data_IF_130737523019
#
_entry.id   IF_130737523019
#
_cell.length_a   1.000
_cell.length_b   1.000
_cell.length_c   1.000
_cell.angle_alpha   90.00
_cell.angle_beta   90.00
_cell.angle_gamma   90.00
#
_symmetry.space_group_name_H-M   'P 1'
#
loop_
_entity.id
_entity.type
_entity.pdbx_description
1 polymer ?
#
# COMPACT_ATOMS: atom_id res chain seq x y z
N UNK A 1 9.74 20.35 60.55
CA UNK A 1 9.04 19.32 59.63
C UNK A 1 8.15 19.90 59.41
N UNK A 2 7.81 20.12 57.96
CA UNK A 2 6.30 20.06 57.03
C UNK A 2 6.75 20.28 55.93
N UNK A 3 7.00 19.00 54.82
CA UNK A 3 8.06 19.19 53.42
C UNK A 3 6.97 19.16 52.74
N UNK A 4 7.38 19.70 51.47
CA UNK A 4 7.00 18.71 50.40
C UNK A 4 5.30 18.79 49.67
N UNK A 5 4.44 19.82 50.18
CA UNK A 5 3.24 20.09 49.56
C UNK A 5 3.06 20.69 47.91
N UNK A 6 4.01 21.06 46.76
CA UNK A 6 4.10 21.63 45.73
C UNK A 6 4.74 20.39 44.80
N UNK A 7 5.56 19.76 45.22
CA UNK A 7 6.09 18.90 44.47
C UNK A 7 5.49 17.76 43.73
N UNK A 8 4.69 17.40 44.62
CA UNK A 8 3.69 16.02 44.52
C UNK A 8 2.72 16.63 43.10
N UNK A 9 2.03 17.41 43.33
CA UNK A 9 1.11 18.06 42.08
C UNK A 9 1.61 18.16 41.08
N UNK A 10 2.79 18.62 40.58
CA UNK A 10 3.60 18.86 39.26
C UNK A 10 3.53 17.30 38.94
N UNK A 11 4.09 16.29 39.62
CA UNK A 11 3.85 14.74 38.56
C UNK A 11 2.65 14.52 38.27
N UNK A 12 1.65 14.72 38.89
CA UNK A 12 0.26 14.28 38.63
C UNK A 12 -0.38 14.91 37.12
N UNK A 13 0.01 16.24 36.81
CA UNK A 13 -0.08 16.87 35.82
C UNK A 13 0.40 16.51 34.62
N UNK A 14 2.32 16.03 34.74
CA UNK A 14 2.41 15.23 33.75
C UNK A 14 1.85 13.83 32.95
N UNK A 15 1.67 13.62 34.14
CA UNK A 15 0.84 12.08 33.84
C UNK A 15 -0.50 12.44 33.02
N UNK A 16 -1.21 13.51 32.44
CA UNK A 16 -2.44 14.08 32.22
C UNK A 16 -2.08 13.91 30.44
N UNK A 17 -0.47 14.02 29.74
CA UNK A 17 -0.43 14.20 28.44
C UNK A 17 -1.34 13.01 28.26
N UNK A 18 -2.44 12.54 27.76
CA UNK A 18 -2.66 11.51 27.17
C UNK A 18 -1.68 11.25 25.62
N UNK A 19 -0.44 11.03 25.95
CA UNK A 19 0.29 10.74 24.68
C UNK A 19 -0.31 9.56 24.54
N UNK A 20 -1.04 9.21 23.16
CA UNK A 20 -1.48 8.34 22.62
C UNK A 20 -0.03 7.50 22.25
N UNK A 21 0.67 6.16 22.79
CA UNK A 21 1.55 5.52 22.43
C UNK A 21 2.09 4.78 21.28
N UNK A 22 2.28 5.41 20.60
CA UNK A 22 3.12 4.68 19.03
C UNK A 22 2.80 5.52 18.24
N UNK A 23 3.79 4.90 16.62
CA UNK A 23 3.80 6.01 16.22
C UNK A 23 2.47 5.12 14.76
N UNK A 24 1.45 6.12 14.75
CA UNK A 24 0.19 5.90 14.16
C UNK A 24 0.83 5.90 12.47
N UNK A 25 0.60 4.96 12.04
CA UNK A 25 1.02 4.51 10.77
C UNK A 25 -0.54 5.38 9.82
N UNK A 26 0.74 5.86 8.29
CA UNK A 26 -0.38 7.05 7.89
C UNK A 26 -1.64 5.83 7.32
N UNK A 27 -1.77 4.04 7.21
CA UNK A 27 -2.72 3.26 6.90
C UNK A 27 -4.02 3.60 8.04
N UNK A 28 -3.27 3.67 9.61
CA UNK A 28 -4.31 3.99 10.52
C UNK A 28 -4.85 5.16 10.98
N UNK A 29 -3.88 6.22 10.61
CA UNK A 29 -4.72 7.47 10.25
C UNK A 29 -5.77 7.70 9.54
N UNK A 30 -7.11 7.88 10.48
CA UNK A 30 -8.59 8.22 9.65
C UNK A 30 -8.48 9.47 8.59
N UNK A 31 -7.39 10.52 9.16
CA UNK A 31 -7.69 11.93 8.22
C UNK A 31 -6.90 11.32 6.67
N UNK A 32 -5.94 10.67 6.53
CA UNK A 32 -5.98 9.78 5.15
C UNK A 32 -6.43 8.93 4.83
N UNK A 33 -7.53 8.65 5.01
CA UNK A 33 -8.71 7.28 4.32
C UNK A 33 -8.94 7.99 3.42
N UNK A 34 -9.13 9.19 2.95
CA UNK A 34 -9.88 10.00 2.10
C UNK A 34 -8.92 9.99 0.59
N UNK A 35 -8.06 9.20 1.35
CA UNK A 35 -6.54 9.62 0.18
C UNK A 35 -6.06 8.25 -0.01
N UNK A 36 -6.59 7.11 0.25
CA UNK A 36 -6.07 5.54 0.22
C UNK A 36 -7.36 4.85 -0.22
N UNK A 37 -8.31 5.79 -1.33
CA UNK A 37 -9.34 4.84 -2.20
C UNK A 37 -8.58 4.38 -3.09
N UNK A 38 -8.45 3.07 -3.34
CA UNK A 38 -7.29 1.98 -4.51
C UNK A 38 -7.81 2.19 -5.48
N UNK A 39 -9.45 2.06 -5.72
CA UNK A 39 -10.21 1.85 -7.02
C UNK A 39 -10.19 3.11 -7.26
N UNK A 40 -10.57 4.01 -6.76
CA UNK A 40 -10.35 5.62 -7.36
C UNK A 40 -8.92 5.72 -8.15
N UNK A 41 -8.09 5.52 -6.93
CA UNK A 41 -6.54 5.07 -8.30
C UNK A 41 -6.48 4.38 -9.19
N UNK A 42 -7.79 2.92 -9.34
CA UNK A 42 -7.11 2.20 -10.38
C UNK A 42 -7.96 2.70 -11.42
N UNK A 43 -9.44 3.57 -11.45
CA UNK A 43 -10.61 3.80 -12.08
C UNK A 43 -9.83 5.83 -12.70
N UNK A 44 -8.77 5.79 -12.74
CA UNK A 44 -7.99 6.83 -13.15
C UNK A 44 -8.42 7.10 -14.88
N UNK A 45 -8.79 8.46 -15.40
CA UNK A 45 -8.34 8.31 -16.88
C UNK A 45 -7.11 8.38 -17.23
N UNK A 46 -6.09 8.37 -16.91
CA UNK A 46 -4.50 8.15 -17.49
C UNK A 46 -4.58 6.73 -16.66
N UNK A 47 -4.44 5.53 -17.24
CA UNK A 47 -4.70 4.18 -16.64
C UNK A 47 -2.81 3.30 -16.53
N UNK A 48 -2.38 4.52 -17.04
CA UNK A 48 -0.83 4.09 -17.34
C UNK A 48 -0.12 5.31 -15.57
N UNK A 49 1.15 4.32 -15.53
CA UNK A 49 2.09 4.67 -14.59
C UNK A 49 3.61 4.03 -14.64
N UNK A 50 4.15 5.21 -14.21
CA UNK A 50 5.40 4.86 -14.24
C UNK A 50 6.19 4.61 -12.63
N UNK A 51 6.98 3.81 -11.98
CA UNK A 51 7.18 3.75 -10.69
C UNK A 51 8.89 4.24 -11.15
N UNK A 52 8.67 6.12 -10.45
CA UNK A 52 9.35 7.08 -10.57
C UNK A 52 10.83 6.73 -9.63
N UNK A 53 10.52 6.59 -8.19
CA UNK A 53 11.04 6.31 -7.13
C UNK A 53 10.64 4.94 -6.09
N UNK A 54 11.27 4.25 -6.01
CA UNK A 54 11.33 3.20 -4.53
C UNK A 54 12.14 3.17 -3.75
N UNK A 55 12.38 2.65 -2.33
CA UNK A 55 13.43 2.39 -1.46
C UNK A 55 13.86 1.54 -1.55
N UNK A 56 13.14 0.15 -2.06
CA UNK A 56 13.89 -1.13 -2.32
C UNK A 56 14.37 -1.26 -3.53
N UNK A 57 15.63 -1.88 -3.97
CA UNK A 57 16.48 -2.42 -4.91
C UNK A 57 15.78 -4.20 -5.35
N UNK A 58 14.74 -4.22 -6.90
CA UNK A 58 14.76 -5.69 -7.26
C UNK A 58 15.28 -5.93 -8.32
N UNK A 59 15.89 -6.75 -8.21
CA UNK A 59 16.81 -7.74 -9.10
C UNK A 59 16.29 -9.45 -9.82
N UNK A 60 16.78 -9.60 -10.83
CA UNK A 60 16.70 -10.89 -11.30
C UNK A 60 17.81 -11.03 -11.99
N UNK A 61 18.77 -12.48 -11.76
CA UNK A 61 19.84 -12.79 -12.14
C UNK A 61 20.41 -11.54 -11.89
N UNK A 62 21.06 -11.03 -10.70
CA UNK A 62 22.26 -9.60 -10.81
C UNK A 62 21.77 -8.59 -11.18
N UNK A 63 20.16 -8.16 -12.44
CA UNK A 63 20.27 -7.35 -13.17
C UNK A 63 19.02 -6.65 -12.27
N UNK A 64 19.21 -5.20 -12.22
CA UNK A 64 18.32 -4.76 -11.63
C UNK A 64 16.97 -4.23 -12.26
N UNK A 65 15.88 -4.31 -11.82
CA UNK A 65 14.49 -3.81 -12.64
C UNK A 65 14.64 -2.36 -12.52
N UNK A 66 14.45 -1.55 -13.60
CA UNK A 66 14.01 -0.69 -14.27
C UNK A 66 13.22 -0.21 -15.31
N UNK A 67 12.67 1.13 -15.10
CA UNK A 67 11.62 1.78 -15.92
C UNK A 67 10.48 0.67 -16.05
N UNK A 68 10.10 0.68 -14.74
CA UNK A 68 8.72 -0.37 -14.41
C UNK A 68 7.67 0.99 -14.81
N UNK A 69 6.64 0.12 -15.27
CA UNK A 69 5.43 0.49 -16.02
C UNK A 69 4.10 -0.06 -15.86
N UNK A 70 3.34 0.14 -15.37
CA UNK A 70 1.84 -0.80 -15.16
C UNK A 70 0.69 0.07 -16.08
N UNK A 71 -0.09 -0.79 -16.36
CA UNK A 71 -1.15 -0.02 -17.08
C UNK A 71 -2.81 -0.98 -16.73
N UNK A 72 -3.26 -0.09 -16.60
CA UNK A 72 -4.48 -1.29 -15.98
C UNK A 72 -5.04 -1.12 -16.97
N UNK A 73 -5.85 -2.46 -17.57
CA UNK A 73 -6.70 -3.14 -19.06
C UNK A 73 -7.67 -2.19 -19.18
N UNK A 74 -8.31 -1.37 -20.34
CA UNK A 74 -9.55 -1.54 -20.52
C UNK A 74 -10.72 -2.55 -20.57
N UNK A 75 -10.35 -3.75 -21.05
CA UNK A 75 -11.49 -4.76 -20.37
C UNK A 75 -10.93 -5.10 -19.61
N UNK A 76 -11.51 -4.82 -18.13
CA UNK A 76 -11.80 -5.70 -17.39
C UNK A 76 -12.72 -6.57 -17.28
N UNK A 77 -12.26 -7.72 -16.24
CA UNK A 77 -12.77 -9.09 -16.18
C UNK A 77 -13.96 -8.95 -15.56
N UNK A 78 -15.03 -9.40 -15.76
CA UNK A 78 -15.97 -9.53 -15.08
C UNK A 78 -15.79 -9.68 -13.47
N UNK A 79 -15.93 -8.65 -12.60
CA UNK A 79 -15.48 -8.92 -11.14
C UNK A 79 -14.82 -7.36 -10.59
N UNK A 80 -14.42 -7.86 -9.00
CA UNK A 80 -13.63 -6.56 -8.93
C UNK A 80 -12.07 -7.10 -8.57
N UNK A 81 -11.99 -7.63 -10.07
CA UNK A 81 -10.26 -8.21 -10.19
C UNK A 81 -9.77 -7.01 -11.18
N UNK A 82 -9.23 -6.33 -10.94
CA UNK A 82 -7.99 -5.14 -12.06
C UNK A 82 -6.97 -6.25 -12.91
N UNK A 83 -6.47 -6.51 -13.97
CA UNK A 83 -6.18 -6.45 -15.00
C UNK A 83 -5.14 -5.24 -15.30
N UNK A 84 -3.51 -5.58 -15.21
CA UNK A 84 -2.68 -5.12 -15.22
C UNK A 84 -1.81 -5.61 -16.31
N UNK A 85 -0.84 -4.74 -17.20
CA UNK A 85 -0.20 -5.24 -17.59
C UNK A 85 1.25 -4.20 -17.41
N UNK A 86 2.15 -5.42 -16.99
CA UNK A 86 3.09 -4.61 -16.37
C UNK A 86 4.87 -4.98 -17.30
N UNK A 87 5.37 -3.66 -17.50
CA UNK A 87 6.19 -3.63 -18.36
C UNK A 87 7.66 -3.33 -17.25
N UNK A 88 8.81 -4.10 -17.73
CA UNK A 88 10.21 -3.57 -16.62
C UNK A 88 11.37 -3.95 -17.78
N UNK A 89 12.61 -3.30 -17.49
CA UNK A 89 14.25 -3.97 -17.87
C UNK A 89 15.18 -4.20 -17.23
N UNK A 90 15.88 -5.67 -17.18
CA UNK A 90 16.57 -6.05 -16.84
C UNK A 90 17.91 -5.41 -16.89
N UNK A 91 18.24 -4.56 -16.27
CA UNK A 91 19.41 -3.48 -16.21
C UNK A 91 19.37 -2.05 -16.88
N UNK A 92 20.22 -0.99 -17.02
CA UNK A 92 19.92 -0.10 -16.68
C UNK A 92 20.28 0.66 -18.41
N UNK A 93 20.41 -0.29 -19.45
CA UNK A 93 20.85 0.34 -20.50
C UNK A 93 19.68 0.35 -21.47
N UNK A 94 19.69 1.21 -22.44
CA UNK A 94 18.47 1.28 -23.41
C UNK A 94 17.84 -0.46 -24.13
N UNK A 95 19.61 -1.09 -24.36
CA UNK A 95 19.40 -2.08 -24.82
C UNK A 95 19.27 -3.39 -23.90
N UNK A 96 18.68 -3.10 -22.67
CA UNK A 96 18.35 -3.96 -21.60
C UNK A 96 17.47 -4.81 -21.94
N UNK A 97 17.17 -6.35 -21.50
CA UNK A 97 15.90 -6.69 -21.77
C UNK A 97 15.02 -6.41 -21.61
N UNK A 98 13.81 -5.72 -22.17
CA UNK A 98 12.18 -5.91 -21.54
C UNK A 98 11.60 -7.44 -21.49
N UNK A 99 10.93 -6.84 -19.84
CA UNK A 99 9.74 -8.22 -20.10
C UNK A 99 8.76 -7.75 -19.40
N UNK A 100 7.78 -8.35 -20.43
CA UNK A 100 6.50 -7.68 -20.20
C UNK A 100 5.42 -9.05 -19.50
N UNK A 101 4.13 -8.91 -18.50
CA UNK A 101 3.86 -9.70 -18.12
C UNK A 101 2.00 -9.13 -17.67
N UNK A 102 1.02 -9.95 -17.73
CA UNK A 102 -0.20 -9.75 -16.95
C UNK A 102 -0.46 -10.01 -15.88
N UNK A 103 -0.88 -8.84 -14.91
CA UNK A 103 -0.73 -9.37 -13.44
C UNK A 103 -2.31 -8.90 -13.37
N UNK A 104 -2.85 -9.77 -11.85
CA UNK A 104 -4.32 -9.31 -11.70
C UNK A 104 -4.24 -8.95 -10.13
N UNK A 105 -4.89 -7.43 -9.67
CA UNK A 105 -4.86 -7.51 -8.50
C UNK A 105 -6.45 -7.08 -7.89
N UNK A 106 -6.96 -7.90 -6.95
CA UNK A 106 -7.80 -7.57 -6.19
C UNK A 106 -7.69 -6.51 -5.27
N UNK A 107 -8.65 -5.75 -5.26
CA UNK A 107 -8.67 -4.76 -4.22
C UNK A 107 -9.21 -5.01 -2.52
N UNK A 108 -8.65 -4.74 -1.94
CA UNK A 108 -9.23 -5.11 -0.73
C UNK A 108 -9.52 -4.13 0.90
N UNK A 109 -9.75 -4.00 1.67
CA UNK A 109 -10.03 -3.39 2.87
C UNK A 109 -8.45 -4.17 3.86
N UNK A 110 -7.60 -3.48 4.27
CA UNK A 110 -6.64 -3.46 5.37
C UNK A 110 -7.67 -4.35 6.63
N UNK A 111 -6.86 -5.00 7.30
CA UNK A 111 -7.90 -5.54 8.60
C UNK A 111 -8.41 -5.08 9.39
N UNK A 112 -7.20 -4.31 9.99
CA UNK A 112 -7.09 -3.26 10.83
C UNK A 112 -8.07 -1.86 10.56
N UNK A 113 -9.24 -1.81 11.27
CA UNK A 113 -10.24 -0.58 10.77
C UNK A 113 -10.94 -1.10 9.45
N UNK A 114 -10.87 -2.35 9.10
CA UNK A 114 -12.14 -2.71 7.95
C UNK A 114 -13.34 -2.78 7.85
N UNK A 115 -13.87 -2.63 8.86
CA UNK A 115 -15.36 -2.61 9.14
C UNK A 115 -15.55 -1.13 9.22
N UNK A 116 -14.40 0.36 9.78
CA UNK A 116 -14.97 1.51 9.60
C UNK A 116 -14.64 2.14 8.31
N UNK A 117 -13.94 1.49 7.31
CA UNK A 117 -13.43 2.41 6.42
C UNK A 117 -14.22 1.78 5.49
N UNK A 118 -14.85 3.13 4.60
CA UNK A 118 -15.32 2.94 3.53
C UNK A 118 -14.88 1.92 2.22
N UNK A 119 -13.98 2.49 1.81
CA UNK A 119 -12.90 2.15 0.41
C UNK A 119 -11.69 1.43 0.72
N UNK A 120 -11.95 0.12 -0.30
CA UNK A 120 -10.81 -0.31 -0.59
C UNK A 120 -9.46 0.35 -0.21
N UNK A 121 -8.50 0.05 0.34
CA UNK A 121 -7.30 0.74 0.63
C UNK A 121 -5.62 0.13 0.60
N UNK A 122 -6.46 -1.26 0.21
CA UNK A 122 -4.73 -2.71 -0.81
C UNK A 122 -5.43 -3.45 -1.84
N UNK A 123 -4.75 -3.42 -2.84
CA UNK A 123 -4.71 -4.51 -3.80
C UNK A 123 -3.75 -5.73 -3.64
N UNK A 124 -3.98 -6.74 -3.93
CA UNK A 124 -3.12 -7.92 -4.10
C UNK A 124 -2.83 -8.62 -5.03
N UNK A 125 -1.31 -8.15 -5.59
CA UNK A 125 -0.70 -8.58 -7.09
C UNK A 125 -0.56 -10.08 -7.32
N UNK A 126 -0.89 -10.40 -8.55
CA UNK A 126 -0.90 -11.93 -8.84
C UNK A 126 -0.41 -11.95 -9.99
N UNK A 127 0.56 -13.03 -10.39
CA UNK A 127 0.46 -13.63 -12.21
C UNK A 127 -0.73 -14.30 -12.63
N UNK A 128 -1.38 -15.14 -11.69
CA UNK A 128 -2.37 -16.00 -11.39
C UNK A 128 -3.94 -15.37 -11.05
N UNK A 129 -4.74 -15.01 -12.15
CA UNK A 129 -6.29 -14.45 -11.99
C UNK A 129 -6.81 -15.86 -10.76
N UNK A 130 -6.75 -16.93 -10.75
CA UNK A 130 -7.23 -17.49 -10.05
C UNK A 130 -6.63 -18.12 -8.94
N UNK A 131 -5.78 -17.20 -8.00
CA UNK A 131 -4.91 -17.56 -6.81
C UNK A 131 -5.83 -17.80 -5.86
N UNK A 132 -7.01 -18.58 -6.02
CA UNK A 132 -7.82 -19.20 -5.10
C UNK A 132 -8.13 -19.33 -3.54
N UNK A 133 -7.73 -18.35 -2.94
CA UNK A 133 -7.41 -18.14 -1.40
C UNK A 133 -7.36 -16.92 -1.03
N UNK A 134 -7.97 -16.05 -2.07
CA UNK A 134 -7.85 -14.48 -1.03
C UNK A 134 -8.43 -14.16 -0.18
N UNK A 135 -9.36 -15.38 0.66
CA UNK A 135 -10.29 -15.36 2.01
C UNK A 135 -9.60 -16.23 3.19
N UNK A 136 -8.59 -16.61 3.46
CA UNK A 136 -7.61 -17.40 4.23
C UNK A 136 -6.14 -16.98 4.36
N UNK A 137 -5.68 -16.14 4.90
CA UNK A 137 -4.52 -16.41 5.84
C UNK A 137 -4.08 -15.04 6.17
N UNK A 138 -4.98 -15.11 7.27
CA UNK A 138 -4.93 -13.72 8.43
C UNK A 138 -4.99 -14.96 9.26
N UNK A 139 -3.70 -14.93 10.12
CA UNK A 139 -3.53 -15.51 11.55
C UNK A 139 -1.99 -16.08 11.74
#
# INVERSE_FOLDING_TARGET
MELMHCSFLWCFLAILVEATPGEIRMDEERTYWQYQDIQRALNNTDRGSWMYYRTYKRETDGCEHTCVYAKVSENQPIGNVFEFLQEYRLGKKRTSKKKRMTLYAPPYKTERHAEERENDNAMRVSQRKDAEKWKKDTS
#
